data_IF_933794443636
#
_entry.id   IF_933794443636
#
_cell.length_a   1.000
_cell.length_b   1.000
_cell.length_c   1.000
_cell.angle_alpha   90.00
_cell.angle_beta   90.00
_cell.angle_gamma   90.00
#
_symmetry.space_group_name_H-M   'P 1'
#
loop_
_entity.id
_entity.type
_entity.pdbx_description
1 polymer ?
#
# COMPACT_ATOMS: atom_id res chain seq x y z
N UNK A 1 9.38 -11.05 16.76
CA UNK A 1 9.63 -11.50 15.45
C UNK A 1 7.80 -11.01 14.51
N UNK A 2 6.92 -11.00 15.01
CA UNK A 2 5.64 -10.64 14.10
C UNK A 2 5.96 -9.05 13.64
N UNK A 3 5.86 -8.37 15.01
CA UNK A 3 6.27 -6.81 14.95
C UNK A 3 7.16 -5.89 14.22
N UNK A 4 7.98 -7.52 13.95
CA UNK A 4 9.72 -6.87 13.42
C UNK A 4 8.77 -6.91 11.56
N UNK A 5 8.42 -8.15 11.46
CA UNK A 5 8.08 -8.13 10.00
C UNK A 5 6.85 -7.12 9.20
N UNK A 6 6.23 -6.99 10.41
CA UNK A 6 5.25 -5.82 10.35
C UNK A 6 5.51 -4.70 10.40
N UNK A 7 6.88 -4.16 11.15
CA UNK A 7 7.66 -2.81 10.59
C UNK A 7 8.52 -2.82 9.33
N UNK A 8 9.16 -4.10 9.07
CA UNK A 8 9.88 -3.89 7.48
C UNK A 8 8.59 -4.26 6.51
N UNK A 9 7.34 -4.52 6.43
CA UNK A 9 6.32 -4.39 5.55
C UNK A 9 6.17 -3.00 5.25
N UNK A 10 5.66 -2.53 6.51
CA UNK A 10 5.64 -0.69 6.40
C UNK A 10 6.73 0.00 6.06
N UNK A 11 8.19 -0.55 6.25
CA UNK A 11 8.75 0.44 5.69
C UNK A 11 9.60 0.10 4.30
N UNK A 12 8.81 -1.06 3.85
CA UNK A 12 9.28 -1.25 2.22
C UNK A 12 7.79 -0.60 1.64
N UNK A 13 6.70 -0.40 2.39
CA UNK A 13 5.78 0.07 1.47
C UNK A 13 5.69 1.31 1.65
N UNK A 14 6.31 2.23 2.44
CA UNK A 14 6.46 3.83 2.95
C UNK A 14 7.35 4.13 1.90
N UNK A 15 8.54 3.11 1.52
CA UNK A 15 9.93 3.76 0.79
C UNK A 15 9.32 3.36 -0.59
N UNK A 16 8.30 2.76 -1.13
CA UNK A 16 7.69 2.11 -2.43
C UNK A 16 6.79 3.68 -2.78
N UNK A 17 6.17 4.38 -1.79
CA UNK A 17 4.86 5.64 -2.03
C UNK A 17 6.01 6.69 -2.07
N UNK A 18 7.39 6.84 -1.41
CA UNK A 18 7.96 8.34 -1.05
C UNK A 18 7.78 9.06 -2.55
N UNK A 19 7.83 8.15 -3.40
CA UNK A 19 7.76 8.73 -5.01
C UNK A 19 7.47 10.09 -5.29
N UNK A 20 6.06 9.83 -5.02
CA UNK A 20 5.22 11.21 -5.15
C UNK A 20 4.71 11.27 -6.79
N UNK A 21 4.95 10.30 -6.98
CA UNK A 21 4.58 10.33 -8.98
C UNK A 21 3.69 10.75 -9.52
N UNK A 22 3.57 11.69 -10.49
CA UNK A 22 2.18 11.90 -10.87
C UNK A 22 1.18 10.80 -11.42
N UNK A 23 2.24 9.66 -11.38
CA UNK A 23 0.93 8.48 -11.79
C UNK A 23 0.79 7.36 -10.70
N UNK A 24 1.47 8.01 -9.26
CA UNK A 24 1.17 7.06 -7.97
C UNK A 24 -0.19 8.18 -7.67
N UNK A 25 -0.31 9.70 -8.09
CA UNK A 25 -1.06 10.42 -7.90
C UNK A 25 -2.38 10.01 -7.99
N UNK A 26 -2.09 9.97 -9.61
CA UNK A 26 -3.73 9.29 -10.62
C UNK A 26 -3.69 7.89 -9.61
N UNK A 27 -3.24 7.00 -9.38
CA UNK A 27 -3.74 5.78 -8.72
C UNK A 27 -4.12 5.71 -7.57
N UNK A 28 -3.72 6.59 -6.41
CA UNK A 28 -4.03 7.09 -5.57
C UNK A 28 -5.84 7.49 -5.70
N UNK A 29 -6.35 8.27 -6.56
CA UNK A 29 -7.11 9.20 -6.86
C UNK A 29 -8.26 7.86 -7.66
N UNK A 30 -7.50 6.97 -8.61
CA UNK A 30 -8.60 6.19 -9.11
C UNK A 30 -8.93 4.90 -7.99
N UNK A 31 -7.99 5.08 -6.58
CA UNK A 31 -8.58 4.34 -5.32
C UNK A 31 -9.01 5.20 -4.72
N UNK A 32 -10.03 6.43 -4.85
CA UNK A 32 -10.74 7.45 -3.80
C UNK A 32 -9.50 8.08 -2.67
N UNK A 33 -8.26 8.02 -2.99
CA UNK A 33 -7.73 8.42 -1.69
C UNK A 33 -6.97 9.66 -2.48
N UNK A 34 -7.45 11.15 -1.68
CA UNK A 34 -6.56 11.90 -1.75
C UNK A 34 -4.94 12.42 -1.27
N UNK A 35 -4.05 12.12 -2.39
CA UNK A 35 -2.48 12.18 -1.76
C UNK A 35 -1.87 12.53 -0.83
N UNK A 36 -2.40 14.29 -0.77
CA UNK A 36 -1.89 14.86 0.97
C UNK A 36 -2.64 14.59 1.70
N UNK A 37 -3.93 14.09 2.01
CA UNK A 37 -4.00 13.64 3.08
C UNK A 37 -3.70 12.26 3.66
N UNK A 38 -3.35 11.24 2.43
CA UNK A 38 -3.03 9.87 2.76
C UNK A 38 -1.71 10.60 2.92
N UNK A 39 -0.63 11.28 2.52
CA UNK A 39 0.32 11.76 2.94
C UNK A 39 0.61 11.81 4.80
N UNK A 40 -0.51 12.36 5.08
CA UNK A 40 -0.88 13.46 6.14
C UNK A 40 -1.49 11.77 7.45
N UNK A 41 -2.22 11.02 6.21
CA UNK A 41 -2.40 10.36 7.81
C UNK A 41 -1.89 9.22 7.42
N UNK A 42 -0.48 9.30 6.87
CA UNK A 42 0.38 7.87 7.04
C UNK A 42 1.56 8.46 7.65
N UNK A 43 2.01 9.96 8.18
CA UNK A 43 2.69 10.46 9.24
C UNK A 43 2.36 10.17 10.58
N UNK A 44 0.62 9.97 10.71
CA UNK A 44 -0.06 9.82 12.10
C UNK A 44 -0.45 8.65 12.29
N UNK A 45 -0.51 7.65 11.31
CA UNK A 45 -1.05 6.49 11.39
C UNK A 45 -0.40 5.11 10.40
N UNK A 46 0.78 5.10 10.13
CA UNK A 46 1.26 4.37 9.01
C UNK A 46 0.78 2.86 8.96
N UNK A 47 0.47 2.29 9.87
CA UNK A 47 0.35 0.93 9.96
C UNK A 47 -1.43 0.99 9.31
N UNK A 48 -2.32 1.45 9.44
CA UNK A 48 -3.90 1.98 9.59
C UNK A 48 -4.01 2.33 8.05
N UNK A 49 -3.26 3.52 7.51
CA UNK A 49 -3.12 4.21 6.46
C UNK A 49 -2.44 2.81 5.13
N UNK A 50 -1.20 2.25 5.79
CA UNK A 50 -0.87 1.38 4.55
C UNK A 50 -2.37 -0.25 4.12
N UNK A 51 -3.14 -0.71 5.40
CA UNK A 51 -3.70 -1.38 5.33
C UNK A 51 -5.01 -0.81 4.72
N UNK A 52 -5.59 0.49 4.73
CA UNK A 52 -6.42 0.87 3.49
C UNK A 52 -5.95 0.75 2.23
N UNK A 53 -4.96 1.25 2.09
CA UNK A 53 -4.77 1.10 0.44
C UNK A 53 -4.62 -0.63 0.37
N UNK A 54 -3.82 -1.13 0.93
CA UNK A 54 -4.17 -2.60 0.49
C UNK A 54 -5.48 -3.31 0.27
N UNK A 55 -6.56 -2.56 1.45
CA UNK A 55 -8.08 -3.01 1.47
C UNK A 55 -8.60 -2.33 0.04
N UNK A 56 -8.03 -0.87 -0.23
CA UNK A 56 -8.84 -0.77 -1.41
C UNK A 56 -8.51 -1.24 -2.71
N UNK A 57 -7.70 -1.89 -2.70
CA UNK A 57 -6.62 -2.81 -4.01
C UNK A 57 -7.27 -3.78 -4.18
N UNK A 58 -7.53 -4.87 -2.72
CA UNK A 58 -8.08 -6.14 -2.16
C UNK A 58 -9.70 -6.26 -2.70
N UNK A 59 -10.46 -4.71 -2.93
CA UNK A 59 -11.55 -5.19 -3.48
C UNK A 59 -11.63 -4.72 -4.65
N UNK A 60 -10.85 -4.44 -5.17
CA UNK A 60 -10.55 -4.43 -6.96
C UNK A 60 -10.51 -5.81 -7.55
N UNK A 61 -11.13 -6.12 -8.67
CA UNK A 61 -11.32 -7.72 -9.66
C UNK A 61 -9.57 -7.73 -9.97
N UNK A 62 -9.57 -9.12 -9.46
CA UNK A 62 -8.25 -9.87 -9.77
C UNK A 62 -7.38 -9.69 -10.50
N UNK A 63 -8.00 -9.35 -11.82
CA UNK A 63 -6.98 -9.05 -12.86
C UNK A 63 -6.62 -7.47 -12.66
N UNK A 64 -7.54 -6.89 -11.89
CA UNK A 64 -6.82 -5.43 -12.04
C UNK A 64 -5.97 -5.00 -11.11
N UNK A 65 -5.55 -6.11 -9.52
CA UNK A 65 -5.04 -5.97 -8.48
C UNK A 65 -3.78 -5.75 -9.13
N UNK A 66 -2.91 -6.64 -10.17
CA UNK A 66 -1.46 -6.50 -10.26
C UNK A 66 -1.21 -5.02 -11.07
N UNK A 67 -2.06 -4.29 -11.51
CA UNK A 67 -1.90 -3.26 -12.28
C UNK A 67 -1.94 -2.01 -11.75
N UNK A 68 -2.96 -2.36 -10.41
CA UNK A 68 -2.76 -1.26 -9.79
C UNK A 68 -1.73 -0.98 -8.30
N UNK A 69 -1.43 -2.02 -8.15
CA UNK A 69 -0.04 -2.40 -7.46
C UNK A 69 1.48 -1.99 -8.47
N UNK A 70 1.34 -2.32 -9.85
CA UNK A 70 2.31 -1.82 -10.37
C UNK A 70 2.25 -0.32 -10.65
N UNK A 71 0.83 0.58 -10.70
CA UNK A 71 0.84 1.63 -10.76
C UNK A 71 1.49 2.88 -9.58
N UNK A 72 1.13 1.99 -8.30
CA UNK A 72 1.57 2.79 -7.18
C UNK A 72 2.70 2.38 -6.73
N UNK A 73 3.64 1.66 -7.09
CA UNK A 73 4.47 0.95 -6.16
C UNK A 73 5.51 0.59 -7.60
N UNK A 74 5.36 0.48 -8.78
CA UNK A 74 6.49 0.38 -9.68
C UNK A 74 7.15 -1.45 -9.94
N UNK A 75 7.42 -1.65 -10.79
CA UNK A 75 8.02 -3.08 -10.82
C UNK A 75 8.39 -3.30 -9.85
N UNK A 76 10.11 -2.34 -9.21
CA UNK A 76 11.20 -2.84 -8.97
C UNK A 76 10.24 -3.08 -7.03
N UNK A 77 9.37 -2.41 -7.25
CA UNK A 77 8.88 -2.23 -5.64
C UNK A 77 7.67 -3.38 -5.27
N UNK A 78 7.15 -3.85 -6.61
CA UNK A 78 5.99 -4.69 -6.75
C UNK A 78 5.97 -5.99 -5.59
N UNK A 79 7.11 -6.72 -5.96
CA UNK A 79 7.59 -8.13 -5.54
C UNK A 79 7.39 -7.96 -3.64
N UNK A 80 7.95 -6.75 -3.52
CA UNK A 80 8.36 -6.35 -1.75
C UNK A 80 6.44 -5.90 -1.38
N UNK A 81 5.76 -5.43 -2.37
CA UNK A 81 4.24 -5.13 -1.58
C UNK A 81 3.18 -6.74 -2.28
N UNK A 82 3.42 -6.91 -3.04
CA UNK A 82 2.00 -8.13 -3.39
C UNK A 82 1.87 -8.91 -2.08
N UNK A 83 3.07 -9.84 -1.55
CA UNK A 83 2.67 -10.65 -0.59
C UNK A 83 1.91 -9.91 0.70
N UNK A 84 2.15 -8.13 0.89
CA UNK A 84 1.29 -7.38 2.07
C UNK A 84 -0.10 -7.71 1.56
N UNK A 85 -0.46 -7.93 0.04
CA UNK A 85 -1.89 -7.24 -0.27
C UNK A 85 -2.40 -8.99 0.08
N UNK A 86 -1.32 -9.84 -0.33
CA UNK A 86 -1.74 -11.84 -0.24
C UNK A 86 -2.03 -12.28 1.20
N UNK A 87 -1.71 -11.14 1.70
CA UNK A 87 -1.46 -11.87 3.34
C UNK A 87 -2.43 -10.98 4.07
N UNK A 88 -3.37 -9.85 3.40
CA UNK A 88 -4.04 -8.54 4.18
C UNK A 88 -4.83 -9.04 5.36
N UNK A 89 -5.39 -10.26 5.49
CA UNK A 89 -6.05 -10.80 6.71
C UNK A 89 -5.13 -10.83 8.14
N UNK A 90 -4.22 -11.90 7.65
CA UNK A 90 -3.03 -11.99 8.76
C UNK A 90 -2.21 -10.87 9.02
N UNK A 91 -2.00 -9.63 8.26
CA UNK A 91 -1.80 -8.56 8.40
C UNK A 91 -3.05 -7.74 9.81
N UNK A 92 -3.75 -7.75 9.10
CA UNK A 92 -5.09 -6.69 9.86
C UNK A 92 -5.45 -7.75 11.75
N UNK A 93 -5.12 -9.06 11.51
CA UNK A 93 -5.41 -9.77 12.96
C UNK A 93 -4.02 -9.19 13.96
N UNK A 94 -2.90 -9.09 13.21
CA UNK A 94 -1.53 -8.91 13.92
C UNK A 94 -1.02 -7.56 14.72
N UNK A 95 -2.31 -6.83 13.98
CA UNK A 95 -2.31 -5.28 13.88
C UNK A 95 -3.42 -4.83 14.95
#
# INVERSE_FOLDING_TARGET
VEQEVAATGIKNFMLAITGGSKQQQEAFQFLGFNSKKLAADMQKDAQGTMLKVLESISKLDKARQPKALNALFGKESIGAIAPLLTNLDLLKKNF
#
